data_IF_903632986905
#
_entry.id   IF_903632986905
#
_cell.length_a   1.000
_cell.length_b   1.000
_cell.length_c   1.000
_cell.angle_alpha   90.00
_cell.angle_beta   90.00
_cell.angle_gamma   90.00
#
_symmetry.space_group_name_H-M   'P 1'
#
loop_
_entity.id
_entity.type
_entity.pdbx_description
1 polymer ?
#
# COMPACT_ATOMS: atom_id res chain seq x y z
N UNK A 1 -12.18 8.77 21.79
CA UNK A 1 -12.26 7.44 21.80
C UNK A 1 -12.66 6.29 20.91
N UNK A 2 -11.05 5.89 20.57
CA UNK A 2 -11.53 4.80 18.76
C UNK A 2 -12.92 3.43 19.41
N UNK A 3 -13.83 3.74 19.04
CA UNK A 3 -14.60 2.53 19.26
C UNK A 3 -14.21 1.39 18.65
N UNK A 4 -14.46 0.18 19.66
CA UNK A 4 -14.47 -1.09 19.63
C UNK A 4 -15.03 -1.58 17.81
N UNK A 5 -15.56 -0.89 17.38
CA UNK A 5 -16.09 -1.07 15.73
C UNK A 5 -15.34 -0.67 14.85
N UNK A 6 -13.63 -0.81 15.06
CA UNK A 6 -12.71 -0.90 14.36
C UNK A 6 -12.77 -2.11 13.46
N UNK A 7 -13.24 -3.36 14.00
CA UNK A 7 -13.29 -4.93 14.05
C UNK A 7 -14.76 -5.24 13.61
N UNK A 8 -15.92 -4.38 13.19
CA UNK A 8 -17.37 -4.47 13.35
C UNK A 8 -17.57 -5.46 11.99
N UNK A 9 -16.54 -5.23 11.02
CA UNK A 9 -16.99 -6.25 10.24
C UNK A 9 -15.41 -6.94 9.75
N UNK A 10 -15.48 -8.30 9.08
CA UNK A 10 -14.16 -8.90 8.77
C UNK A 10 -13.24 -7.70 7.66
N UNK A 11 -14.27 -7.11 7.17
CA UNK A 11 -13.69 -6.21 5.72
C UNK A 11 -12.73 -4.97 6.03
N UNK A 12 -13.68 -4.20 7.31
CA UNK A 12 -13.09 -3.38 7.74
C UNK A 12 -11.53 -3.93 8.21
N UNK A 13 -11.43 -4.95 8.86
CA UNK A 13 -10.29 -5.77 9.54
C UNK A 13 -9.02 -5.84 8.91
N UNK A 14 -9.54 -6.16 7.65
CA UNK A 14 -8.51 -6.31 6.14
C UNK A 14 -8.25 -5.27 5.84
N UNK A 15 -9.03 -4.03 5.71
CA UNK A 15 -8.65 -2.46 5.29
C UNK A 15 -7.66 -2.03 6.54
N UNK A 16 -7.69 -2.37 7.65
CA UNK A 16 -7.00 -1.59 8.20
C UNK A 16 -5.52 -2.37 7.87
N UNK A 17 -5.93 -3.71 8.17
CA UNK A 17 -4.77 -4.38 7.91
C UNK A 17 -3.50 -4.27 6.56
N UNK A 18 -4.55 -3.96 5.06
CA UNK A 18 -3.77 -3.37 4.23
C UNK A 18 -2.99 -2.23 4.11
N UNK A 19 -4.01 -1.49 4.99
CA UNK A 19 -3.10 0.01 5.18
C UNK A 19 -2.17 -0.01 6.33
N UNK A 20 -2.06 -0.77 6.96
CA UNK A 20 -0.72 -1.07 7.64
C UNK A 20 0.37 -1.28 7.00
N UNK A 21 0.04 -2.22 6.07
CA UNK A 21 1.32 -2.77 5.02
C UNK A 21 1.39 -1.82 4.13
N UNK A 22 0.55 -1.28 3.73
CA UNK A 22 1.07 0.00 2.82
C UNK A 22 2.00 1.18 3.75
N UNK A 23 1.58 1.33 4.86
CA UNK A 23 2.51 2.33 5.77
C UNK A 23 3.63 1.96 5.76
N UNK A 24 4.04 0.28 6.51
CA UNK A 24 4.96 -0.51 6.27
C UNK A 24 5.58 -0.19 5.27
N UNK A 25 5.25 -0.43 3.43
CA UNK A 25 6.41 -0.32 2.79
C UNK A 25 6.38 1.13 2.34
N UNK A 26 5.61 2.02 2.58
CA UNK A 26 5.72 3.26 2.16
C UNK A 26 7.39 3.97 3.22
N UNK A 27 7.17 3.18 4.30
CA UNK A 27 8.51 3.56 5.25
C UNK A 27 9.67 2.98 4.62
N UNK A 28 9.49 1.56 3.69
CA UNK A 28 10.75 0.96 3.12
C UNK A 28 11.32 2.54 2.12
N UNK A 29 10.20 2.68 1.24
CA UNK A 29 10.43 3.64 0.47
C UNK A 29 11.41 5.13 0.66
N UNK A 30 11.14 5.42 1.93
CA UNK A 30 11.20 6.64 2.46
C UNK A 30 13.02 6.57 2.83
N UNK A 31 13.59 5.32 3.14
CA UNK A 31 14.64 4.64 3.13
C UNK A 31 15.60 4.57 1.80
N UNK A 32 15.46 4.31 0.47
CA UNK A 32 15.62 4.06 -0.52
C UNK A 32 17.18 5.34 -0.87
N UNK A 33 17.02 6.30 -0.31
CA UNK A 33 17.69 7.40 -0.83
C UNK A 33 19.25 7.15 -0.10
N UNK A 34 18.94 6.52 1.11
CA UNK A 34 19.77 6.12 1.71
C UNK A 34 20.46 4.66 1.30
N UNK A 35 19.91 3.80 0.60
CA UNK A 35 20.17 3.12 -0.52
C UNK A 35 21.08 3.42 -1.45
N UNK A 36 20.45 4.05 -2.36
CA UNK A 36 21.04 4.94 -3.47
C UNK A 36 22.73 5.08 -3.35
N UNK A 37 22.50 6.43 -1.88
CA UNK A 37 24.20 7.39 -1.66
C UNK A 37 24.71 5.48 -1.28
N UNK A 38 24.57 4.78 -0.44
CA UNK A 38 25.73 3.49 -0.03
C UNK A 38 25.85 2.88 -0.95
N UNK A 39 25.16 2.35 -2.47
CA UNK A 39 25.35 1.63 -3.33
C UNK A 39 25.55 2.36 -4.73
N UNK A 40 25.71 3.09 -4.86
CA UNK A 40 25.51 4.45 -6.47
C UNK A 40 26.58 5.20 -6.08
N UNK A 41 27.09 5.45 -4.55
CA UNK A 41 28.13 6.46 -4.43
C UNK A 41 27.53 7.91 -4.98
N UNK A 42 25.82 8.07 -5.25
CA UNK A 42 25.34 9.14 -5.59
C UNK A 42 25.31 10.32 -4.40
N UNK A 43 25.30 12.01 -4.64
CA UNK A 43 24.74 12.97 -3.74
C UNK A 43 23.78 12.25 -2.91
N UNK A 44 23.13 12.83 -1.80
CA UNK A 44 21.57 12.77 -1.30
C UNK A 44 20.56 13.29 -1.91
N UNK A 45 21.08 14.54 -2.71
CA UNK A 45 20.39 15.73 -3.82
C UNK A 45 19.62 14.71 -4.64
N UNK A 46 21.25 13.77 -5.56
CA UNK A 46 20.40 12.87 -6.59
C UNK A 46 19.78 11.70 -6.28
N UNK A 47 20.07 11.01 -5.26
CA UNK A 47 19.61 10.00 -4.66
C UNK A 47 17.32 10.31 -4.36
N UNK A 48 17.65 11.28 -4.03
CA UNK A 48 15.92 12.24 -4.12
C UNK A 48 15.56 12.76 -5.01
N UNK A 49 16.29 13.14 -6.56
CA UNK A 49 15.96 12.98 -7.53
C UNK A 49 15.44 11.74 -8.38
N UNK A 50 16.26 10.49 -8.00
CA UNK A 50 15.74 9.39 -8.38
C UNK A 50 15.09 8.47 -8.23
N UNK A 51 14.15 9.22 -6.97
CA UNK A 51 12.64 9.12 -6.54
C UNK A 51 11.45 9.47 -7.48
N UNK A 52 11.94 10.65 -8.34
CA UNK A 52 10.77 11.27 -9.01
C UNK A 52 9.72 10.29 -10.03
N UNK A 53 10.63 9.52 -10.42
CA UNK A 53 9.94 8.58 -11.25
C UNK A 53 8.76 7.51 -10.72
N UNK A 54 9.04 6.92 -8.91
CA UNK A 54 8.26 6.64 -8.64
C UNK A 54 6.87 7.92 -7.76
N UNK A 55 7.38 8.67 -7.55
CA UNK A 55 5.84 9.70 -7.26
C UNK A 55 5.46 10.18 -8.69
N UNK A 56 5.90 10.31 -9.41
CA UNK A 56 5.05 10.50 -11.28
C UNK A 56 3.70 9.13 -11.49
N UNK A 57 4.59 7.62 -11.04
CA UNK A 57 3.84 6.66 -11.23
C UNK A 57 2.85 6.54 -10.18
N UNK A 58 3.26 7.03 -8.98
CA UNK A 58 1.73 7.40 -7.99
C UNK A 58 0.57 7.98 -8.57
N UNK A 59 1.69 9.12 -8.62
CA UNK A 59 0.22 10.65 -9.47
C UNK A 59 -0.40 10.10 -10.62
N UNK A 60 0.02 9.61 -11.48
CA UNK A 60 -0.79 8.59 -12.38
C UNK A 60 -1.34 7.13 -12.11
N UNK A 61 -0.96 6.62 -11.84
CA UNK A 61 -1.67 5.42 -10.74
C UNK A 61 -2.97 5.46 -9.79
N UNK A 62 -2.68 6.66 -9.21
CA UNK A 62 -3.84 7.38 -8.43
C UNK A 62 -5.12 6.95 -9.37
N UNK A 63 -5.31 8.22 -10.01
CA UNK A 63 -6.61 8.21 -11.03
C UNK A 63 -6.93 6.26 -11.55
N UNK A 64 -6.20 6.03 -11.97
CA UNK A 64 -6.42 4.48 -12.84
C UNK A 64 -6.95 3.58 -11.47
N UNK A 65 -6.10 4.18 -10.29
CA UNK A 65 -6.51 2.72 -9.39
C UNK A 65 -8.18 3.04 -8.99
N UNK A 66 -8.68 4.59 -9.16
CA UNK A 66 -9.82 4.70 -8.71
C UNK A 66 -10.85 4.62 -9.72
N UNK A 67 -10.42 4.75 -11.38
CA UNK A 67 -11.21 3.95 -12.16
C UNK A 67 -11.51 1.90 -12.50
N UNK A 68 -10.40 1.51 -11.64
CA UNK A 68 -10.44 0.45 -11.95
C UNK A 68 -11.10 -0.42 -10.50
N UNK A 69 -11.34 0.41 -9.53
CA UNK A 69 -12.06 0.27 -8.59
C UNK A 69 -13.59 0.45 -8.90
N UNK A 70 -13.96 1.36 -9.36
CA UNK A 70 -15.09 1.96 -9.81
C UNK A 70 -15.96 0.59 -10.76
N UNK A 71 -14.81 0.18 -11.66
CA UNK A 71 -15.27 -1.05 -12.62
C UNK A 71 -15.48 -2.36 -12.31
N UNK A 72 -14.10 -2.89 -11.76
CA UNK A 72 -14.06 -4.39 -11.07
C UNK A 72 -13.66 -4.46 -9.38
N UNK A 73 -14.19 -3.31 -8.68
CA UNK A 73 -14.21 -3.49 -7.12
C UNK A 73 -12.97 -3.25 -6.72
N UNK A 74 -12.71 -3.32 -5.13
CA UNK A 74 -11.61 -2.88 -3.90
C UNK A 74 -10.51 -4.40 -4.16
N UNK A 75 -11.22 -5.17 -4.22
CA UNK A 75 -10.37 -6.50 -4.48
C UNK A 75 -9.20 -6.42 -5.75
N UNK A 76 -9.56 -6.41 -6.72
CA UNK A 76 -8.88 -6.37 -7.63
C UNK A 76 -8.09 -5.30 -7.49
N UNK A 77 -8.43 -3.91 -7.35
CA UNK A 77 -6.82 -2.97 -7.31
C UNK A 77 -6.25 -3.61 -6.10
N UNK A 78 -6.62 -3.83 -5.15
CA UNK A 78 -5.42 -4.35 -4.10
C UNK A 78 -4.88 -5.29 -4.76
N UNK A 79 -5.49 -6.57 -5.12
CA UNK A 79 -4.84 -7.29 -5.24
C UNK A 79 -3.26 -6.62 -6.43
N UNK A 80 -3.62 -6.03 -7.61
CA UNK A 80 -2.25 -5.83 -8.23
C UNK A 80 -2.01 -5.18 -7.87
N UNK A 81 -2.01 -4.16 -6.47
CA UNK A 81 -1.49 -3.36 -5.73
C UNK A 81 -0.42 -3.99 -4.94
N UNK A 82 -0.81 -5.27 -4.51
CA UNK A 82 0.01 -6.29 -3.47
C UNK A 82 0.84 -6.57 -3.88
N UNK A 83 0.71 -7.24 -5.41
CA UNK A 83 1.26 -8.08 -6.69
C UNK A 83 2.68 -7.21 -6.98
N UNK A 84 2.40 -5.51 -7.12
CA UNK A 84 3.41 -4.77 -8.05
C UNK A 84 4.08 -4.82 -6.66
N UNK A 85 3.74 -4.32 -5.57
CA UNK A 85 4.62 -4.20 -4.59
C UNK A 85 5.68 -4.90 -3.98
N UNK A 86 5.28 -6.44 -4.07
CA UNK A 86 5.77 -7.35 -3.64
C UNK A 86 7.17 -7.61 -5.13
N UNK A 87 6.64 -7.61 -6.18
CA UNK A 87 7.43 -7.85 -7.17
C UNK A 87 9.04 -6.46 -6.73
N UNK A 88 8.80 -5.67 -6.98
CA UNK A 88 9.49 -4.35 -6.66
C UNK A 88 10.10 -4.36 -5.70
N UNK A 89 9.86 -4.45 -4.36
CA UNK A 89 10.57 -4.59 -2.93
C UNK A 89 11.59 -6.08 -2.89
N UNK A 90 10.86 -6.55 -3.85
CA UNK A 90 11.83 -8.30 -3.97
C UNK A 90 12.88 -7.67 -4.82
N UNK A 91 12.54 -7.06 -5.54
CA UNK A 91 13.72 -7.14 -6.81
C UNK A 91 14.15 -6.18 -6.42
N UNK A 92 14.16 -5.23 -5.54
CA UNK A 92 15.70 -4.38 -4.55
C UNK A 92 16.06 -5.23 -3.66
N UNK A 93 15.79 -5.96 -3.25
CA UNK A 93 16.61 -6.86 -2.60
C UNK A 93 17.23 -7.90 -2.73
N UNK A 94 16.88 -8.54 -4.25
CA UNK A 94 17.47 -9.95 -4.57
C UNK A 94 18.64 -9.24 -5.77
N UNK A 95 18.20 -8.28 -6.44
CA UNK A 95 19.28 -7.24 -7.42
C UNK A 95 20.40 -6.79 -7.29
N UNK A 96 21.28 -6.43 -8.00
CA UNK A 96 21.95 -5.95 -7.35
C UNK A 96 21.88 -4.59 -7.49
N UNK A 97 21.90 -3.28 -7.23
CA UNK A 97 21.89 -1.83 -6.86
C UNK A 97 22.62 -1.54 -7.96
N UNK A 98 22.08 -0.89 -9.68
CA UNK A 98 22.40 -0.67 -10.04
C UNK A 98 21.44 0.44 -10.52
N UNK A 99 21.76 1.85 -11.25
CA UNK A 99 20.60 2.77 -11.86
C UNK A 99 19.62 2.17 -12.61
N UNK A 100 20.16 1.16 -13.72
CA UNK A 100 18.56 0.17 -14.30
C UNK A 100 18.00 -0.59 -13.47
N UNK A 101 18.24 -1.59 -12.61
CA UNK A 101 17.58 -2.37 -11.72
C UNK A 101 16.62 -1.11 -10.65
N UNK A 102 17.32 -0.38 -10.47
CA UNK A 102 16.18 0.62 -9.25
C UNK A 102 15.16 1.42 -10.36
N UNK A 103 15.63 1.34 -11.13
CA UNK A 103 14.40 2.35 -12.20
C UNK A 103 13.38 1.22 -12.63
N UNK A 104 13.99 -0.39 -12.83
CA UNK A 104 12.82 -1.28 -13.51
C UNK A 104 12.15 -1.43 -12.10
N UNK A 105 13.14 -1.59 -10.68
CA UNK A 105 12.08 -1.81 -9.83
C UNK A 105 10.98 -0.92 -9.22
N UNK A 106 11.40 0.29 -9.05
CA UNK A 106 10.94 1.27 -8.81
C UNK A 106 9.45 1.72 -9.51
N UNK A 107 9.03 1.52 -10.85
CA UNK A 107 7.89 0.93 -11.35
C UNK A 107 6.87 0.44 -10.74
N UNK A 108 7.05 -0.97 -10.53
CA UNK A 108 6.17 -1.67 -9.46
C UNK A 108 5.65 -1.55 -7.98
N UNK A 109 6.98 -0.96 -7.53
CA UNK A 109 6.69 0.06 -6.10
C UNK A 109 5.82 0.71 -6.32
N UNK A 110 5.96 1.46 -7.46
CA UNK A 110 5.30 3.08 -7.58
C UNK A 110 3.57 3.14 -7.63
N UNK A 111 3.83 2.06 -8.10
CA UNK A 111 2.23 0.97 -8.48
C UNK A 111 1.17 0.62 -7.54
N UNK A 112 2.49 -0.65 -6.90
CA UNK A 112 1.96 -0.55 -5.38
C UNK A 112 1.34 0.42 -4.74
N UNK A 113 2.02 0.94 -4.22
CA UNK A 113 1.55 1.97 -3.23
C UNK A 113 0.79 3.03 -4.12
N UNK A 114 0.29 3.24 -5.25
CA UNK A 114 -0.57 3.60 -5.88
C UNK A 114 -2.11 2.97 -5.57
N UNK A 115 -1.61 1.67 -5.64
CA UNK A 115 -3.07 1.11 -5.63
C UNK A 115 -3.64 1.20 -4.25
N UNK A 116 -2.52 0.69 -3.45
CA UNK A 116 -3.01 0.58 -1.96
C UNK A 116 -3.24 1.45 -1.00
N UNK A 117 -2.68 2.94 -1.47
CA UNK A 117 -2.45 4.07 -0.62
C UNK A 117 -3.74 5.19 -0.73
N UNK A 118 -4.42 5.12 -2.47
CA UNK A 118 -5.55 5.56 -3.00
C UNK A 118 -6.72 4.87 -2.62
N UNK A 119 -7.66 5.33 -3.32
CA UNK A 119 -8.76 5.31 -3.00
C UNK A 119 -9.80 3.91 -2.66
N UNK A 120 -8.85 2.82 -3.23
CA UNK A 120 -9.84 1.28 -2.87
C UNK A 120 -10.03 0.74 -1.27
N UNK A 121 -8.79 1.42 -0.02
CA UNK A 121 -8.81 1.38 1.55
C UNK A 121 -9.87 2.15 1.96
N UNK A 122 -9.91 3.12 1.39
CA UNK A 122 -11.28 3.99 2.09
C UNK A 122 -12.51 3.72 1.97
N UNK A 123 -12.37 3.48 0.26
CA UNK A 123 -14.17 2.70 -0.19
C UNK A 123 -14.27 1.37 0.13
N UNK A 124 -13.51 0.39 1.17
CA UNK A 124 -13.66 -0.69 1.75
C UNK A 124 -14.25 -0.31 3.10
N UNK A 125 -13.44 0.88 3.88
CA UNK A 125 -13.78 1.51 4.94
C UNK A 125 -15.51 2.54 5.19
N UNK A 126 -15.23 2.80 4.03
CA UNK A 126 -16.82 3.54 4.05
C UNK A 126 -18.31 3.24 3.66
N UNK A 127 -17.71 1.84 2.82
CA UNK A 127 -18.79 0.81 2.57
C UNK A 127 -19.26 0.27 3.90
N UNK A 128 -18.28 -0.18 4.80
CA UNK A 128 -18.64 -1.36 5.70
C UNK A 128 -19.51 -0.28 6.64
N UNK A 129 -18.71 1.09 6.84
CA UNK A 129 -19.47 1.95 7.85
C UNK A 129 -20.46 2.57 8.06
N UNK A 130 -21.07 2.42 8.79
CA UNK A 130 -22.20 3.19 9.37
C UNK A 130 -22.20 5.01 8.83
N UNK A 131 -23.12 5.42 8.49
CA UNK A 131 -22.61 6.89 8.22
C UNK A 131 -22.27 8.12 9.59
N UNK A 132 -22.61 7.52 10.80
CA UNK A 132 -22.17 8.27 11.37
C UNK A 132 -20.73 7.74 12.19
N UNK A 133 -20.65 6.75 11.94
CA UNK A 133 -19.17 6.30 11.72
C UNK A 133 -18.10 5.94 11.24
N UNK A 134 -17.97 6.84 9.65
CA UNK A 134 -17.36 7.11 8.42
C UNK A 134 -15.93 7.76 9.19
N UNK A 135 -16.19 9.30 9.90
CA UNK A 135 -15.01 9.64 10.45
C UNK A 135 -13.99 8.85 11.36
N UNK A 136 -14.59 7.89 12.30
CA UNK A 136 -13.85 6.91 12.77
C UNK A 136 -13.01 5.98 12.01
N UNK A 137 -13.93 5.08 11.04
CA UNK A 137 -13.58 4.45 10.26
C UNK A 137 -12.07 4.85 9.42
N UNK A 138 -12.08 6.11 8.80
CA UNK A 138 -10.95 6.94 8.25
C UNK A 138 -9.95 7.02 8.88
N UNK A 139 -10.25 7.39 10.34
CA UNK A 139 -9.26 8.03 11.33
C UNK A 139 -8.40 6.25 11.54
N UNK A 140 -9.08 5.22 12.18
CA UNK A 140 -8.64 4.01 11.82
C UNK A 140 -7.24 3.90 10.75
N UNK A 141 -8.46 4.15 9.83
CA UNK A 141 -7.33 3.58 8.86
C UNK A 141 -5.96 4.49 8.61
N UNK A 142 -6.02 5.76 8.62
CA UNK A 142 -5.39 6.55 8.62
C UNK A 142 -3.99 6.36 10.38
N UNK A 143 -4.43 5.67 11.38
CA UNK A 143 -3.90 5.01 12.58
C UNK A 143 -3.01 3.84 12.27
N UNK A 144 -4.02 2.94 11.63
CA UNK A 144 -2.44 1.81 10.88
C UNK A 144 -1.87 2.12 9.94
N UNK A 145 -2.29 2.85 8.98
CA UNK A 145 -1.34 2.69 7.97
C UNK A 145 0.23 3.79 9.04
N UNK A 146 -0.31 4.66 9.61
CA UNK A 146 1.04 4.81 10.73
C UNK A 146 1.86 3.94 11.73
N UNK A 147 1.15 3.52 12.14
CA UNK A 147 1.38 2.20 13.26
C UNK A 147 2.02 1.39 12.16
N UNK A 148 2.19 0.58 11.10
CA UNK A 148 2.91 0.11 9.49
C UNK A 148 4.00 1.17 9.66
N UNK A 149 3.77 2.06 9.29
CA UNK A 149 5.39 3.12 8.61
C UNK A 149 5.91 2.73 9.78
N UNK A 150 5.93 3.52 11.22
CA UNK A 150 6.56 3.14 12.52
C UNK A 150 7.36 1.97 12.52
N UNK A 151 6.45 0.80 12.58
CA UNK A 151 6.87 -0.13 12.77
C UNK A 151 7.94 -1.15 11.83
N UNK A 152 7.52 -0.78 10.26
CA UNK A 152 8.89 -0.76 9.17
C UNK A 152 9.91 0.29 9.16
N UNK A 153 10.03 1.28 9.60
CA UNK A 153 10.89 2.25 9.89
C UNK A 153 11.79 2.04 11.04
N UNK A 154 11.43 1.41 12.11
CA UNK A 154 12.21 0.72 13.17
C UNK A 154 13.03 -0.73 12.84
N UNK A 155 12.15 -1.49 11.81
CA UNK A 155 12.57 -2.65 11.75
C UNK A 155 13.59 -2.67 10.67
N UNK A 156 13.35 -1.35 9.50
CA UNK A 156 14.32 -1.47 8.05
C UNK A 156 15.43 -0.61 9.45
N UNK A 157 15.51 0.38 9.89
CA UNK A 157 16.43 1.07 10.77
C UNK A 157 17.29 -0.08 11.47
N UNK A 158 16.90 -1.21 12.05
CA UNK A 158 17.39 -2.38 13.08
C UNK A 158 18.27 -3.03 11.62
N UNK A 159 18.04 -3.81 10.63
CA UNK A 159 18.13 -4.70 9.93
C UNK A 159 19.49 -3.68 9.29
N UNK A 160 19.50 -2.81 8.53
CA UNK A 160 20.30 -2.13 8.06
C UNK A 160 21.44 -1.29 9.03
N UNK A 161 21.21 -1.30 10.58
CA UNK A 161 22.21 -0.92 11.16
C UNK A 161 23.21 -1.99 11.52
N UNK A 162 22.38 -3.72 12.00
CA UNK A 162 23.03 -4.84 12.06
C UNK A 162 23.65 -5.29 11.13
N UNK A 163 23.66 -4.94 9.48
CA UNK A 163 24.23 -5.00 8.56
C UNK A 163 25.67 -4.20 8.64
N UNK A 164 25.85 -3.49 9.41
CA UNK A 164 26.93 -2.10 9.46
C UNK A 164 26.70 -1.15 8.48
N UNK A 165 25.56 -0.93 8.13
CA UNK A 165 24.83 0.11 7.20
C UNK A 165 25.35 -0.64 5.72
N UNK A 166 25.97 -1.63 5.68
CA UNK A 166 26.07 -1.68 4.25
C UNK A 166 24.95 -2.14 3.21
N UNK A 167 25.14 -1.86 1.52
CA UNK A 167 24.51 -2.21 0.71
C UNK A 167 23.71 -3.56 1.08
N UNK A 168 23.79 -4.95 1.31
CA UNK A 168 23.36 -5.96 1.90
C UNK A 168 22.20 -5.87 2.72
N UNK A 169 22.76 -5.25 4.30
CA UNK A 169 21.99 -4.56 5.01
C UNK A 169 20.27 -4.15 4.98
N UNK A 170 20.65 -3.08 3.78
CA UNK A 170 19.35 -2.39 3.03
C UNK A 170 18.99 -3.12 2.49
N UNK A 171 19.25 -4.45 1.80
CA UNK A 171 18.48 -5.10 0.42
C UNK A 171 17.97 -5.77 1.06
N UNK A 172 18.47 -6.66 2.81
CA UNK A 172 17.68 -7.69 3.79
C UNK A 172 16.48 -6.98 4.09
N UNK A 173 16.77 -5.85 4.63
CA UNK A 173 15.87 -4.97 5.17
C UNK A 173 14.28 -4.80 3.78
N UNK A 174 15.09 -4.60 2.75
CA UNK A 174 13.77 -4.32 1.71
C UNK A 174 12.72 -5.99 1.00
N UNK A 175 14.05 -6.92 1.55
CA UNK A 175 13.24 -8.49 1.18
C UNK A 175 12.13 -8.44 2.10
N UNK A 176 12.32 -8.77 3.50
CA UNK A 176 11.66 -8.57 4.54
C UNK A 176 10.53 -7.93 4.25
N UNK A 177 10.29 -6.67 3.89
CA UNK A 177 9.15 -5.89 3.68
C UNK A 177 8.44 -6.02 2.04
N UNK A 178 9.35 -7.35 1.32
CA UNK A 178 8.87 -7.54 -0.08
C UNK A 178 8.28 -9.05 0.41
N UNK A 179 8.53 -10.08 1.44
CA UNK A 179 7.97 -11.00 1.93
C UNK A 179 6.43 -10.93 2.34
N UNK A 180 6.57 -9.33 2.82
CA UNK A 180 5.47 -9.43 4.18
C UNK A 180 4.74 -8.65 3.19
N UNK A 181 4.75 -8.19 2.08
CA UNK A 181 3.89 -7.69 1.06
C UNK A 181 3.59 -8.94 0.09
N UNK A 182 3.74 -10.32 0.07
CA UNK A 182 3.29 -11.36 -0.56
C UNK A 182 2.34 -11.99 0.38
N UNK A 183 3.00 -11.58 1.80
CA UNK A 183 1.62 -12.32 2.82
C UNK A 183 0.44 -11.57 2.65
N UNK A 184 0.51 -10.00 2.63
CA UNK A 184 -0.60 -9.45 2.11
C UNK A 184 -1.41 -9.86 0.79
N UNK A 185 -0.32 -9.95 0.09
CA UNK A 185 -1.06 -10.36 -1.61
C UNK A 185 -2.05 -11.72 -1.40
N UNK A 186 -1.57 -12.52 -0.92
CA UNK A 186 -1.92 -13.59 -0.47
C UNK A 186 -3.55 -13.60 0.77
N UNK A 187 -3.72 -11.90 1.53
CA UNK A 187 -4.64 -11.98 2.61
C UNK A 187 -5.73 -11.13 1.52
N UNK A 188 -5.37 -10.85 0.14
CA UNK A 188 -6.51 -10.31 -0.61
C UNK A 188 -7.31 -11.05 -1.10
N UNK A 189 -6.98 -12.34 -1.26
CA UNK A 189 -8.31 -13.31 -1.24
C UNK A 189 -9.35 -13.35 -0.14
N UNK A 190 -9.23 -12.94 0.92
CA UNK A 190 -10.05 -12.80 1.98
C UNK A 190 -10.89 -11.29 1.76
N UNK A 191 -10.76 -10.74 0.73
CA UNK A 191 -11.15 -9.39 0.30
C UNK A 191 -12.92 -9.80 -0.42
N UNK A 192 -13.61 -9.20 -0.44
CA UNK A 192 -15.30 -9.11 -1.05
C UNK A 192 -14.91 -8.78 -2.28
N UNK A 193 -15.62 -10.01 -3.14
CA UNK A 193 -15.94 -9.36 -4.59
C UNK A 193 -17.09 -8.27 -4.83
N UNK A 194 -16.65 -7.54 -5.63
CA UNK A 194 -17.54 -6.20 -6.30
C UNK A 194 -18.83 -6.31 -5.66
N UNK A 195 -19.86 -7.41 -6.30
CA UNK A 195 -21.13 -7.58 -5.85
C UNK A 195 -21.52 -7.66 -4.85
N UNK A 196 -20.73 -8.14 -3.45
CA UNK A 196 -21.09 -8.19 -2.06
C UNK A 196 -20.28 -7.15 -1.35
N UNK A 197 -19.62 -5.81 -2.22
CA UNK A 197 -19.29 -4.63 -1.79
C UNK A 197 -21.09 -3.47 -1.39
N UNK A 198 -20.97 -3.73 -2.99
CA UNK A 198 -22.25 -2.70 -3.28
C UNK A 198 -23.53 -3.45 -2.42
N UNK A 199 -23.65 -4.43 -2.27
CA UNK A 199 -24.93 -4.96 -1.33
C UNK A 199 -24.41 -4.59 0.25
N UNK A 200 -23.30 -4.46 0.43
CA UNK A 200 -22.93 -3.88 2.17
C UNK A 200 -23.21 -2.34 1.48
N UNK A 201 -22.55 -1.70 0.96
CA UNK A 201 -22.84 -0.18 0.92
C UNK A 201 -24.08 0.25 0.80
N UNK A 202 -25.21 -0.34 -0.25
CA UNK A 202 -26.46 -0.22 0.05
C UNK A 202 -27.00 -0.68 1.50
N UNK A 203 -26.71 -1.57 2.27
CA UNK A 203 -27.84 -1.82 3.60
C UNK A 203 -26.94 -0.87 4.64
N UNK A 204 -25.60 -0.42 4.64
CA UNK A 204 -25.47 0.61 5.34
C UNK A 204 -25.79 2.13 4.66
N UNK A 205 -26.23 2.61 3.48
CA UNK A 205 -26.59 3.79 2.77
C UNK A 205 -27.78 3.68 1.86
N UNK A 206 -28.92 3.47 2.94
CA UNK A 206 -30.35 3.17 1.94
C UNK A 206 -30.58 4.08 1.32
N UNK A 207 -30.07 5.37 0.68
CA UNK A 207 -30.03 6.43 0.18
C UNK A 207 -29.74 6.48 -1.37
N UNK A 208 -29.17 5.50 -2.08
CA UNK A 208 -28.58 5.73 -3.33
C UNK A 208 -29.88 4.98 -4.16
N UNK A 209 -30.36 5.81 -4.96
CA UNK A 209 -31.38 4.94 -6.20
C UNK A 209 -30.77 4.42 -7.12
N UNK A 210 -30.73 3.24 -7.27
CA UNK A 210 -30.68 1.97 -8.90
C UNK A 210 -30.69 3.07 -9.66
N UNK A 211 -29.76 3.62 -10.57
CA UNK A 211 -29.79 4.28 -11.75
C UNK A 211 -30.34 2.77 -12.77
N UNK A 212 -31.36 2.98 -12.99
CA UNK A 212 -31.94 1.46 -13.68
C UNK A 212 -31.01 2.13 -15.29
N UNK A 213 -30.84 0.75 -16.24
CA UNK A 213 -30.53 1.20 -17.03
C UNK A 213 -31.07 1.09 -18.03
N UNK A 214 -30.92 2.30 -18.53
CA UNK A 214 -31.65 2.91 -19.56
C UNK A 214 -31.56 1.52 -21.20
N UNK A 215 -32.73 1.07 -20.89
CA UNK A 215 -33.19 0.54 -22.24
C UNK A 215 -33.15 1.44 -23.89
#
# INVERSE_FOLDING_TARGET
VLSLDLFRSRQMGLANLFAGGAGFAEAGVSFVPVLLVAALGVTAYMSSIMLLPVVLIMAVGSPLAGQLLDRRGSRFVITIGTASLAIGLIGVGLLPVTTVTFYVAAVPVGIGLAFLLGAPLRYIMLSEAQQSQRAAAQGSLALFTRMGYLVSAALVGAVAASGGGSVAGWQHAFLILGIVSVGLFFATFALKRRPAELAAAERNNPQVPTTQPTT
#
